data_IF_375767252091
#
_entry.id   IF_375767252091
#
_cell.length_a   1.000
_cell.length_b   1.000
_cell.length_c   1.000
_cell.angle_alpha   90.00
_cell.angle_beta   90.00
_cell.angle_gamma   90.00
#
_symmetry.space_group_name_H-M   'P 1'
#
loop_
_entity.id
_entity.type
_entity.pdbx_description
1 polymer ?
#
# COMPACT_ATOMS: atom_id res chain seq x y z
N UNK A 1 33.22 17.52 -8.23
CA UNK A 1 32.07 18.04 -8.98
C UNK A 1 30.93 17.97 -8.10
N UNK A 2 30.19 19.40 -7.76
CA UNK A 2 28.99 19.97 -7.06
C UNK A 2 28.14 18.66 -7.61
N UNK A 3 26.87 18.18 -6.85
CA UNK A 3 25.78 17.23 -7.71
C UNK A 3 24.81 18.62 -7.35
N UNK A 4 23.94 18.37 -8.77
CA UNK A 4 22.42 19.37 -8.32
C UNK A 4 21.69 17.82 -7.83
N UNK A 5 20.71 18.08 -6.67
CA UNK A 5 19.71 17.20 -6.83
C UNK A 5 18.48 17.76 -6.68
N UNK A 6 17.36 17.39 -7.52
CA UNK A 6 16.14 17.90 -6.89
C UNK A 6 15.14 16.75 -6.84
N UNK A 7 14.43 17.32 -5.34
CA UNK A 7 13.15 16.40 -4.55
C UNK A 7 12.34 17.59 -5.51
N UNK A 8 11.39 16.38 -6.21
CA UNK A 8 9.91 16.49 -7.43
C UNK A 8 8.54 16.98 -6.43
N UNK A 9 8.63 16.08 -5.22
CA UNK A 9 7.13 16.07 -4.60
C UNK A 9 7.80 15.88 -2.65
N UNK A 10 8.24 16.44 -1.86
CA UNK A 10 8.73 16.86 -0.94
C UNK A 10 7.23 16.78 -0.03
N UNK A 11 6.32 17.04 -0.46
CA UNK A 11 4.87 17.29 0.44
C UNK A 11 4.40 15.64 0.67
N UNK A 12 5.08 14.57 -0.16
CA UNK A 12 4.61 13.13 -0.12
C UNK A 12 5.18 12.74 1.43
N UNK A 13 6.54 13.33 1.69
CA UNK A 13 6.76 12.98 3.36
C UNK A 13 6.47 14.11 3.99
N UNK A 14 5.76 13.46 5.62
CA UNK A 14 5.30 14.60 6.30
C UNK A 14 6.06 15.50 6.74
N UNK A 15 5.48 16.85 7.64
CA UNK A 15 6.36 18.41 7.42
C UNK A 15 7.11 18.29 8.59
N UNK A 16 7.14 17.04 9.76
CA UNK A 16 7.83 16.96 10.67
C UNK A 16 9.12 15.74 10.72
N UNK A 17 9.08 15.21 9.41
CA UNK A 17 10.03 14.14 9.14
C UNK A 17 11.26 15.07 8.77
N UNK A 18 12.42 14.58 9.04
CA UNK A 18 13.94 14.96 8.97
C UNK A 18 14.19 14.69 7.71
N UNK A 19 14.63 15.14 6.05
CA UNK A 19 15.34 14.61 5.19
C UNK A 19 16.46 15.52 5.69
N UNK A 20 17.69 14.90 6.00
CA UNK A 20 18.65 15.18 6.44
C UNK A 20 19.50 15.52 5.13
N UNK A 21 20.65 16.32 5.09
CA UNK A 21 21.44 17.03 3.88
C UNK A 21 22.54 15.77 3.44
N UNK A 22 22.34 15.12 2.36
CA UNK A 22 23.78 14.51 2.26
C UNK A 22 25.09 15.05 2.64
N UNK A 23 25.95 14.11 2.79
CA UNK A 23 27.84 14.63 3.57
C UNK A 23 28.72 15.06 2.29
N UNK A 24 28.26 15.30 1.13
CA UNK A 24 28.89 15.54 -0.31
C UNK A 24 28.35 16.73 -0.40
N UNK A 25 29.02 17.77 -1.23
CA UNK A 25 29.08 18.80 -1.96
C UNK A 25 27.94 18.57 -2.98
N UNK A 26 26.90 19.79 -2.93
CA UNK A 26 25.60 19.50 -3.78
C UNK A 26 24.52 20.95 -3.38
N UNK A 27 23.76 21.03 -4.67
CA UNK A 27 22.65 21.74 -4.71
C UNK A 27 21.80 20.99 -4.15
N UNK A 28 20.90 21.43 -3.35
CA UNK A 28 19.18 20.50 -2.92
C UNK A 28 18.18 21.72 -3.75
N UNK A 29 17.20 21.05 -4.51
CA UNK A 29 16.31 22.28 -4.75
C UNK A 29 15.25 21.48 -4.20
N UNK A 30 14.17 21.83 -3.15
CA UNK A 30 12.86 21.03 -3.34
C UNK A 30 11.29 21.52 -3.77
N UNK A 31 10.57 20.73 -4.37
CA UNK A 31 9.11 21.46 -4.66
C UNK A 31 8.12 20.61 -3.90
N UNK A 32 6.91 21.12 -3.52
CA UNK A 32 6.26 20.77 -2.45
C UNK A 32 5.47 19.54 -3.17
N UNK A 33 5.05 19.73 -4.73
CA UNK A 33 4.60 18.72 -5.58
C UNK A 33 5.23 18.75 -7.10
N UNK A 34 5.12 18.15 -8.03
CA UNK A 34 5.38 18.48 -9.54
C UNK A 34 4.49 18.02 -9.79
N UNK A 35 3.48 18.51 -11.19
CA UNK A 35 2.69 17.44 -11.89
C UNK A 35 3.96 16.98 -13.24
N UNK A 36 3.38 16.62 -13.94
CA UNK A 36 3.82 15.35 -15.14
C UNK A 36 4.66 16.68 -16.14
N UNK A 37 4.19 17.66 -16.74
CA UNK A 37 4.15 18.92 -17.68
C UNK A 37 5.31 19.65 -16.80
N UNK A 38 5.90 19.68 -15.36
CA UNK A 38 6.72 20.16 -14.93
C UNK A 38 8.03 19.58 -14.87
N UNK A 39 7.99 18.08 -14.71
CA UNK A 39 9.03 17.11 -14.21
C UNK A 39 11.06 17.74 -15.17
N UNK A 40 10.23 17.52 -16.71
CA UNK A 40 11.55 18.01 -17.45
C UNK A 40 11.86 19.64 -17.22
N UNK A 41 11.54 20.66 -16.85
CA UNK A 41 11.82 22.39 -16.05
C UNK A 41 12.39 21.60 -15.14
N UNK A 42 12.06 20.90 -14.29
CA UNK A 42 12.38 20.97 -12.92
C UNK A 42 13.64 20.29 -12.92
N UNK A 43 13.80 19.40 -13.72
CA UNK A 43 14.83 18.65 -13.40
C UNK A 43 16.26 18.55 -14.34
N UNK A 44 16.23 20.12 -15.09
CA UNK A 44 17.20 20.56 -15.97
C UNK A 44 18.17 20.42 -15.29
N UNK A 45 19.41 20.02 -15.84
CA UNK A 45 20.64 20.41 -15.06
C UNK A 45 21.06 19.04 -13.50
N UNK A 46 20.08 18.66 -13.26
CA UNK A 46 20.19 18.02 -12.10
C UNK A 46 20.36 16.25 -12.60
N UNK A 47 21.47 16.49 -11.49
CA UNK A 47 22.23 15.05 -12.29
C UNK A 47 21.75 13.70 -11.11
N UNK A 48 20.62 14.18 -9.94
CA UNK A 48 19.97 13.65 -9.38
C UNK A 48 18.19 13.84 -8.88
N UNK A 49 17.21 12.92 -9.07
CA UNK A 49 16.21 13.50 -8.95
C UNK A 49 15.61 12.19 -8.13
N UNK A 50 15.18 12.93 -6.86
CA UNK A 50 14.12 12.39 -6.07
C UNK A 50 12.54 12.48 -6.55
N UNK A 51 11.81 11.52 -6.37
CA UNK A 51 10.80 10.95 -6.24
C UNK A 51 9.71 10.59 -5.36
N UNK A 52 8.60 10.16 -5.13
CA UNK A 52 7.71 9.86 -4.61
C UNK A 52 6.56 8.68 -5.78
N UNK A 53 5.61 10.12 -6.62
CA UNK A 53 5.05 9.77 -7.36
C UNK A 53 4.82 10.69 -8.82
N UNK A 54 5.79 11.80 -8.41
CA UNK A 54 5.92 12.36 -10.11
C UNK A 54 6.82 11.59 -11.39
N UNK A 55 6.12 11.09 -12.14
CA UNK A 55 6.19 10.84 -13.20
C UNK A 55 7.90 10.51 -13.91
N UNK A 56 8.27 9.73 -13.99
CA UNK A 56 9.91 9.94 -14.55
C UNK A 56 9.14 8.87 -15.70
N UNK A 57 9.00 9.22 -16.68
CA UNK A 57 8.92 8.51 -18.39
C UNK A 57 9.87 8.39 -19.60
N UNK A 58 9.86 7.67 -20.25
CA UNK A 58 10.61 7.51 -21.23
C UNK A 58 10.92 8.81 -22.11
N UNK A 59 9.79 9.80 -22.43
CA UNK A 59 10.05 10.82 -23.19
C UNK A 59 10.96 12.19 -21.77
N UNK A 60 10.23 11.98 -20.78
CA UNK A 60 11.45 12.79 -19.26
C UNK A 60 12.77 12.78 -19.96
N UNK A 61 13.18 10.94 -19.54
CA UNK A 61 14.32 10.72 -19.85
C UNK A 61 15.11 11.55 -20.95
N UNK A 62 14.54 11.78 -22.21
CA UNK A 62 15.38 11.96 -23.67
C UNK A 62 15.60 13.93 -23.37
N UNK A 63 14.96 14.22 -22.72
CA UNK A 63 15.31 15.62 -22.28
C UNK A 63 16.46 15.78 -21.11
N UNK A 64 16.82 14.57 -21.13
CA UNK A 64 17.51 15.04 -18.64
C UNK A 64 19.08 14.44 -19.32
N UNK A 65 20.11 14.89 -20.03
CA UNK A 65 21.17 14.08 -20.39
C UNK A 65 21.76 14.33 -18.71
N UNK A 66 21.39 14.78 -18.51
CA UNK A 66 22.68 15.16 -16.81
C UNK A 66 22.19 14.35 -16.33
N UNK A 67 21.09 13.28 -15.84
CA UNK A 67 20.10 12.90 -14.87
C UNK A 67 21.31 11.03 -15.20
N UNK A 68 21.26 10.92 -13.54
CA UNK A 68 22.10 10.14 -13.40
C UNK A 68 21.47 8.95 -12.38
N UNK A 69 20.72 9.36 -11.83
CA UNK A 69 19.91 8.74 -10.31
C UNK A 69 18.74 9.28 -10.50
N UNK A 70 17.56 7.95 -10.48
CA UNK A 70 16.23 8.34 -9.40
C UNK A 70 16.32 7.96 -8.38
N UNK A 71 16.69 8.24 -7.13
CA UNK A 71 15.80 8.15 -5.92
C UNK A 71 14.68 8.05 -5.58
N UNK A 72 13.64 6.85 -5.56
CA UNK A 72 12.38 6.87 -5.37
C UNK A 72 12.06 6.83 -4.06
N UNK A 73 11.57 7.83 -3.67
CA UNK A 73 11.24 7.66 -2.32
C UNK A 73 10.15 6.71 -1.39
N UNK A 74 9.89 5.30 -2.00
CA UNK A 74 8.91 4.50 -1.73
C UNK A 74 9.42 3.19 -2.03
N UNK A 75 8.85 2.02 -1.60
CA UNK A 75 9.41 0.90 -2.01
C UNK A 75 8.69 0.59 -3.63
N UNK A 76 7.27 1.11 -3.64
CA UNK A 76 6.80 0.92 -5.09
C UNK A 76 7.53 2.11 -6.55
N UNK A 77 7.93 1.67 -7.53
CA UNK A 77 8.48 2.00 -8.40
C UNK A 77 7.67 2.54 -9.47
N UNK A 78 6.18 2.35 -9.65
CA UNK A 78 5.36 2.38 -10.53
C UNK A 78 5.57 3.61 -11.48
N UNK A 79 5.67 4.88 -10.72
CA UNK A 79 5.84 6.27 -11.50
C UNK A 79 7.34 6.49 -11.99
N UNK A 80 7.88 5.33 -12.45
CA UNK A 80 9.44 5.21 -13.50
C UNK A 80 9.66 4.37 -14.48
N UNK A 81 9.65 4.86 -15.23
CA UNK A 81 9.79 3.76 -16.69
C UNK A 81 11.39 3.33 -16.56
N UNK A 82 11.35 2.32 -15.50
CA UNK A 82 12.78 1.60 -15.48
C UNK A 82 13.45 1.06 -16.78
N UNK A 83 12.84 0.78 -17.54
CA UNK A 83 13.50 0.46 -19.13
C UNK A 83 14.00 1.31 -19.60
N UNK A 84 13.15 2.38 -19.86
CA UNK A 84 13.72 3.86 -20.26
C UNK A 84 15.09 4.48 -19.52
N UNK A 85 14.85 4.06 -18.15
CA UNK A 85 15.81 4.69 -17.61
C UNK A 85 17.75 3.51 -17.73
N UNK A 86 17.18 2.50 -17.54
CA UNK A 86 18.42 1.47 -17.64
C UNK A 86 18.43 2.05 -19.41
N UNK A 87 18.27 2.06 -20.34
CA UNK A 87 18.52 2.15 -21.94
C UNK A 87 19.42 3.58 -21.92
N UNK A 88 19.48 4.77 -21.00
CA UNK A 88 20.24 5.96 -21.00
C UNK A 88 21.01 5.92 -19.41
N UNK A 89 21.24 4.46 -19.10
CA UNK A 89 22.39 4.24 -17.61
C UNK A 89 22.30 5.06 -16.85
N UNK A 90 20.45 5.48 -16.49
CA UNK A 90 20.46 6.03 -15.53
C UNK A 90 19.98 4.86 -14.56
N UNK A 91 20.72 5.01 -12.99
CA UNK A 91 20.13 4.22 -11.88
C UNK A 91 18.84 4.31 -11.68
N UNK A 92 18.06 3.13 -10.48
CA UNK A 92 17.22 3.92 -10.22
C UNK A 92 17.33 2.81 -8.91
N UNK A 93 16.85 3.26 -7.49
CA UNK A 93 17.13 2.86 -6.14
C UNK A 93 15.73 3.38 -5.62
N UNK A 94 15.19 2.41 -4.69
CA UNK A 94 14.06 2.06 -4.03
C UNK A 94 14.08 2.09 -2.45
N UNK A 95 13.06 1.96 -1.57
CA UNK A 95 13.05 1.88 -0.43
C UNK A 95 12.81 0.90 0.20
N UNK A 96 13.16 -0.36 0.84
CA UNK A 96 12.94 -1.23 1.11
C UNK A 96 13.00 -1.49 2.86
N UNK A 97 12.35 -2.49 3.44
CA UNK A 97 12.15 -3.12 4.59
C UNK A 97 11.47 -1.68 5.70
N UNK A 98 11.28 -0.71 5.30
CA UNK A 98 10.91 0.42 6.57
C UNK A 98 9.30 0.26 6.67
N UNK A 99 8.36 -0.57 6.04
CA UNK A 99 6.73 -0.33 6.54
C UNK A 99 7.28 -1.50 7.35
N UNK A 100 7.98 -2.62 7.47
CA UNK A 100 7.63 -4.13 8.26
C UNK A 100 7.03 -3.90 9.43
N UNK A 101 6.75 -2.96 10.33
CA UNK A 101 5.80 -2.53 11.54
C UNK A 101 4.47 -1.97 10.91
N UNK A 102 4.45 -0.75 10.70
CA UNK A 102 3.51 -0.29 10.32
C UNK A 102 2.49 -0.59 9.35
N UNK A 103 2.62 -1.28 7.96
CA UNK A 103 1.96 -1.53 7.20
C UNK A 103 0.84 -2.85 7.90
N UNK A 104 1.45 -4.02 9.09
CA UNK A 104 0.39 -5.30 9.11
C UNK A 104 0.16 -4.23 10.56
N UNK A 105 0.54 -3.32 11.49
CA UNK A 105 -0.48 -2.83 12.47
C UNK A 105 -1.51 -2.29 11.78
N UNK A 106 -1.71 -1.04 10.94
CA UNK A 106 -2.56 -0.98 9.74
C UNK A 106 -3.33 -2.02 9.55
N UNK A 107 -3.19 -2.60 9.19
CA UNK A 107 -3.77 -4.25 8.51
C UNK A 107 -5.17 -4.28 9.62
N UNK A 108 -4.13 -4.68 10.79
CA UNK A 108 -4.62 -5.02 12.13
C UNK A 108 -5.97 -4.02 12.79
N UNK A 109 -5.29 -3.02 12.34
CA UNK A 109 -6.47 -1.89 12.89
C UNK A 109 -7.51 -1.80 12.12
N UNK A 110 -7.58 -1.93 10.79
CA UNK A 110 -8.74 -2.53 10.37
C UNK A 110 -9.33 -3.35 10.45
N UNK A 111 -9.16 -4.64 10.91
CA UNK A 111 -9.29 -6.10 11.00
C UNK A 111 -10.21 -5.75 12.21
N UNK A 112 -9.57 -5.44 13.68
CA UNK A 112 -10.02 -4.74 15.03
C UNK A 112 -11.46 -3.93 14.79
N UNK A 113 -10.85 -2.80 14.01
CA UNK A 113 -12.19 -2.02 13.53
C UNK A 113 -13.19 -2.31 13.27
N UNK A 114 -13.47 -3.32 12.31
CA UNK A 114 -14.46 -3.92 11.21
C UNK A 114 -15.34 -5.33 12.27
N UNK A 115 -14.37 -6.23 13.14
CA UNK A 115 -14.58 -7.49 13.38
C UNK A 115 -15.09 -6.62 14.91
N UNK A 116 -14.65 -5.79 15.70
CA UNK A 116 -15.46 -4.94 16.58
C UNK A 116 -16.58 -3.93 16.51
N UNK A 117 -16.89 -3.79 15.18
CA UNK A 117 -17.87 -2.67 14.66
C UNK A 117 -17.38 -1.61 15.52
N UNK A 118 -16.44 -0.98 15.69
CA UNK A 118 -15.60 0.28 16.73
C UNK A 118 -16.19 1.53 16.00
N UNK A 119 -16.23 1.71 14.32
CA UNK A 119 -16.55 2.81 13.61
C UNK A 119 -18.14 2.89 13.79
N UNK A 120 -19.15 1.83 13.87
CA UNK A 120 -20.46 1.72 13.50
C UNK A 120 -21.44 2.28 15.06
N UNK A 121 -20.55 1.51 16.17
CA UNK A 121 -20.71 1.66 17.42
C UNK A 121 -20.70 3.42 17.85
N UNK A 122 -19.31 3.96 17.42
CA UNK A 122 -19.09 4.87 17.48
C UNK A 122 -19.89 5.98 17.16
N UNK A 123 -20.04 5.68 16.04
CA UNK A 123 -21.62 6.57 15.10
C UNK A 123 -22.90 6.26 15.77
N UNK A 124 -23.08 5.10 16.14
CA UNK A 124 -24.73 5.16 16.96
C UNK A 124 -24.65 5.62 18.46
N UNK A 125 -23.40 5.90 18.95
CA UNK A 125 -23.29 6.45 20.43
C UNK A 125 -23.58 8.14 19.76
N UNK A 126 -22.53 8.29 19.14
CA UNK A 126 -22.77 9.96 18.75
C UNK A 126 -24.32 10.26 18.36
N UNK A 127 -24.66 9.47 17.67
CA UNK A 127 -26.17 10.10 17.63
C UNK A 127 -27.32 9.63 18.42
N UNK A 128 -26.59 9.67 19.36
CA UNK A 128 -27.22 9.16 20.85
C UNK A 128 -28.47 7.83 21.18
N UNK A 129 -28.02 6.59 20.14
CA UNK A 129 -28.64 5.37 20.16
C UNK A 129 -28.33 5.05 21.45
N UNK A 130 -27.79 5.38 22.32
CA UNK A 130 -27.48 4.38 23.86
C UNK A 130 -28.38 5.23 24.52
N UNK A 131 -28.57 6.41 24.44
CA UNK A 131 -29.53 7.15 25.11
C UNK A 131 -30.86 6.43 25.40
N UNK A 132 -31.21 6.44 23.57
CA UNK A 132 -32.04 5.46 23.15
C UNK A 132 -32.56 4.18 23.74
N UNK A 133 -31.66 3.44 24.14
CA UNK A 133 -31.98 2.18 24.24
C UNK A 133 -32.17 1.90 25.91
N UNK A 134 -32.45 2.49 26.56
CA UNK A 134 -32.56 2.88 28.29
C UNK A 134 -32.00 1.86 29.16
N UNK A 135 -30.78 1.03 28.14
CA UNK A 135 -30.16 0.06 28.76
C UNK A 135 -28.76 0.53 28.74
N UNK A 136 -27.56 -0.38 30.01
CA UNK A 136 -26.08 -0.21 29.89
C UNK A 136 -25.59 -0.65 29.10
N UNK A 137 -26.42 -1.28 27.92
CA UNK A 137 -25.60 -1.65 26.47
C UNK A 137 -26.59 -2.02 25.47
N UNK A 138 -26.63 -1.72 24.12
CA UNK A 138 -27.03 -2.07 22.80
C UNK A 138 -26.49 -3.18 22.02
N UNK A 139 -26.92 -3.83 20.70
CA UNK A 139 -26.13 -4.77 20.25
C UNK A 139 -26.88 -4.58 19.08
N UNK A 140 -26.97 -3.43 18.24
CA UNK A 140 -27.41 -3.64 16.65
C UNK A 140 -25.87 -3.74 15.64
N UNK A 141 -24.91 -3.54 16.45
CA UNK A 141 -23.31 -4.33 15.47
C UNK A 141 -23.01 -5.58 15.73
N UNK A 142 -23.06 -6.43 14.92
CA UNK A 142 -22.61 -7.45 15.52
C UNK A 142 -20.45 -7.71 15.65
N UNK A 143 -20.69 -8.09 16.70
CA UNK A 143 -19.04 -8.39 17.34
C UNK A 143 -18.30 -9.86 17.34
N UNK A 144 -17.40 -10.00 16.70
CA UNK A 144 -16.71 -11.19 16.41
C UNK A 144 -15.49 -11.14 17.04
N UNK A 145 -14.75 -12.33 17.41
CA UNK A 145 -13.77 -12.39 17.74
C UNK A 145 -12.79 -12.98 16.77
N UNK A 146 -11.27 -12.40 17.52
CA UNK A 146 -10.32 -13.04 16.07
C UNK A 146 -10.19 -14.62 16.37
N UNK A 147 -9.87 -15.03 17.70
CA UNK A 147 -9.58 -16.35 18.17
C UNK A 147 -10.16 -17.10 17.46
N UNK A 148 -9.69 -18.01 16.43
CA UNK A 148 -9.71 -19.57 15.94
C UNK A 148 -10.59 -19.02 14.74
N UNK A 149 -10.08 -17.34 14.38
CA UNK A 149 -10.57 -17.04 12.77
C UNK A 149 -10.07 -17.44 11.68
N UNK A 150 -9.91 -17.71 10.81
CA UNK A 150 -9.13 -18.37 9.57
C UNK A 150 -8.62 -16.86 8.68
N UNK A 151 -7.47 -16.63 8.90
CA UNK A 151 -7.00 -15.47 8.17
C UNK A 151 -6.26 -15.89 6.73
N UNK A 152 -6.83 -15.09 5.24
CA UNK A 152 -6.49 -15.96 4.31
C UNK A 152 -5.37 -14.61 3.59
N UNK A 153 -4.13 -15.17 3.76
CA UNK A 153 -3.21 -13.85 3.25
C UNK A 153 -2.72 -14.14 2.08
N UNK A 154 -3.00 -13.19 0.73
CA UNK A 154 -2.49 -12.93 -0.19
C UNK A 154 -1.52 -12.19 -1.12
N UNK A 155 -0.42 -13.28 -0.64
CA UNK A 155 1.29 -12.75 -0.49
C UNK A 155 2.11 -13.19 0.43
N UNK A 156 3.07 -14.23 0.39
CA UNK A 156 3.83 -14.70 1.48
C UNK A 156 4.89 -13.65 1.54
N UNK A 157 5.89 -12.58 1.00
CA UNK A 157 6.52 -11.31 0.86
C UNK A 157 6.26 -11.17 2.47
N UNK A 158 7.66 -10.50 2.97
CA UNK A 158 7.86 -9.71 4.20
C UNK A 158 6.40 -9.21 4.86
N UNK A 159 5.25 -8.61 4.41
CA UNK A 159 4.87 -7.92 4.93
C UNK A 159 3.63 -9.10 5.53
N UNK A 160 3.48 -9.90 4.47
CA UNK A 160 2.14 -10.64 4.24
C UNK A 160 3.01 -11.76 6.08
N UNK A 161 4.19 -12.03 5.95
CA UNK A 161 4.47 -12.97 6.88
C UNK A 161 4.49 -12.10 8.49
N UNK A 162 4.82 -11.00 8.42
CA UNK A 162 4.22 -10.09 9.53
C UNK A 162 3.32 -10.18 10.25
N UNK A 163 2.29 -9.75 8.85
CA UNK A 163 0.78 -10.18 9.19
C UNK A 163 -0.12 -11.59 9.78
N UNK A 164 1.08 -12.83 9.58
CA UNK A 164 1.09 -13.98 10.00
C UNK A 164 1.27 -14.27 11.66
N UNK A 165 2.16 -13.21 11.64
CA UNK A 165 3.17 -13.44 12.82
C UNK A 165 1.54 -12.84 14.02
N UNK A 166 0.86 -11.30 13.80
CA UNK A 166 0.60 -10.62 14.47
C UNK A 166 -1.12 -11.73 14.68
N UNK A 167 -1.74 -12.09 13.49
CA UNK A 167 -2.50 -12.91 13.60
C UNK A 167 -2.50 -14.01 14.68
N UNK A 168 -1.20 -14.70 14.60
CA UNK A 168 -1.37 -16.02 15.15
C UNK A 168 -1.27 -15.51 17.01
N UNK A 169 -0.54 -14.15 17.17
CA UNK A 169 -0.38 -13.23 18.09
C UNK A 169 -2.00 -13.06 18.72
N UNK A 170 -3.26 -12.92 17.84
CA UNK A 170 -4.48 -13.19 18.02
C UNK A 170 -5.12 -14.36 18.00
N UNK A 171 -4.38 -15.15 18.06
CA UNK A 171 -5.12 -16.69 18.00
C UNK A 171 -5.62 -17.19 16.92
N UNK A 172 -5.66 -16.40 15.58
CA UNK A 172 -5.88 -16.35 14.07
C UNK A 172 -5.49 -18.10 13.67
N UNK A 173 -5.68 -18.21 12.83
CA UNK A 173 -5.25 -19.59 12.15
C UNK A 173 -4.44 -18.55 10.68
N UNK A 174 -3.56 -18.27 10.60
CA UNK A 174 -3.23 -17.82 8.97
C UNK A 174 -2.93 -19.02 8.04
N UNK A 175 -3.49 -18.82 6.83
CA UNK A 175 -3.08 -19.13 5.51
C UNK A 175 -2.74 -18.43 4.24
N UNK A 176 -1.39 -18.95 3.83
CA UNK A 176 -0.92 -18.37 2.46
C UNK A 176 -1.43 -18.63 1.75
N UNK A 177 -2.64 -17.84 0.61
CA UNK A 177 -3.22 -18.47 -0.78
C UNK A 177 -1.78 -19.26 -1.44
N UNK A 178 -2.39 -19.88 -2.03
CA UNK A 178 -1.65 -20.55 -3.21
C UNK A 178 -1.73 -19.40 -4.45
N UNK A 179 -0.99 -18.83 -5.45
CA UNK A 179 -1.20 -18.05 -6.83
C UNK A 179 -2.47 -18.86 -7.47
N UNK A 180 -3.23 -17.61 -7.66
CA UNK A 180 -4.83 -18.47 -8.52
C UNK A 180 -4.10 -18.89 -10.01
N UNK A 181 -4.58 -20.42 -9.47
CA UNK A 181 -5.03 -21.08 -10.92
C UNK A 181 -3.29 -21.85 -11.17
N UNK A 182 -2.43 -21.78 -9.40
CA UNK A 182 -1.72 -22.48 -9.45
C UNK A 182 -1.69 -23.94 -8.52
N UNK A 183 -1.01 -24.82 -8.82
CA UNK A 183 -1.03 -26.53 -7.52
C UNK A 183 0.78 -26.43 -7.50
N UNK A 184 0.55 -27.40 -6.53
CA UNK A 184 1.98 -28.00 -6.06
C UNK A 184 3.05 -27.00 -5.67
N UNK A 185 2.70 -25.45 -5.13
CA UNK A 185 4.05 -24.47 -4.87
C UNK A 185 4.61 -25.03 -3.43
N UNK A 186 4.34 -26.02 -2.89
CA UNK A 186 4.54 -26.62 -1.43
C UNK A 186 3.79 -26.24 -0.15
N UNK A 187 4.30 -26.92 1.05
CA UNK A 187 3.74 -27.25 2.16
C UNK A 187 3.07 -25.85 2.73
N UNK A 188 4.20 -24.42 2.60
CA UNK A 188 3.83 -23.22 3.12
C UNK A 188 1.88 -22.72 2.46
N UNK A 189 1.80 -23.25 1.49
CA UNK A 189 0.52 -22.44 1.05
C UNK A 189 -0.76 -23.52 1.04
N UNK A 190 -1.43 -22.89 1.23
CA UNK A 190 -3.11 -23.36 1.44
C UNK A 190 -3.93 -22.73 -0.34
N UNK A 191 -4.58 -24.12 -0.64
CA UNK A 191 -5.12 -24.02 -2.02
C UNK A 191 -5.80 -22.82 -2.38
N UNK A 192 -5.24 -22.43 -3.32
CA UNK A 192 -6.59 -21.10 -3.81
C UNK A 192 -8.00 -21.05 -3.14
N UNK A 193 -8.97 -21.70 -4.16
CA UNK A 193 -10.11 -22.27 -3.72
C UNK A 193 -10.12 -22.18 -2.42
N UNK A 194 -9.71 -23.23 -1.41
CA UNK A 194 -9.66 -23.12 -0.04
C UNK A 194 -10.02 -21.92 1.07
N UNK A 195 -8.98 -20.90 0.43
CA UNK A 195 -8.12 -19.80 1.19
C UNK A 195 -9.73 -19.19 0.99
N UNK A 196 -10.51 -19.02 -0.28
CA UNK A 196 -11.63 -18.22 -0.76
C UNK A 196 -12.42 -18.74 0.19
N UNK A 197 -13.01 -20.10 0.16
CA UNK A 197 -14.11 -20.40 0.45
C UNK A 197 -13.92 -20.45 2.18
N UNK A 198 -12.81 -20.56 2.89
CA UNK A 198 -13.41 -20.62 4.36
C UNK A 198 -12.37 -19.76 4.97
N UNK A 199 -11.98 -18.44 4.18
CA UNK A 199 -11.55 -17.32 5.26
C UNK A 199 -12.53 -16.74 6.04
N UNK A 200 -12.14 -16.39 7.06
CA UNK A 200 -13.23 -15.40 7.98
C UNK A 200 -12.57 -13.31 7.49
N UNK A 201 -11.04 -13.47 7.33
CA UNK A 201 -10.87 -12.56 6.67
C UNK A 201 -9.90 -12.71 5.80
N UNK A 202 -9.70 -12.21 4.45
CA UNK A 202 -9.01 -12.08 3.42
C UNK A 202 -7.83 -10.88 3.63
N UNK A 203 -7.02 -10.82 3.42
CA UNK A 203 -5.81 -9.55 3.63
C UNK A 203 -4.94 -9.58 2.72
N UNK A 204 -5.12 -8.51 1.45
CA UNK A 204 -3.91 -9.14 0.54
C UNK A 204 -2.68 -7.82 0.71
N UNK A 205 -1.25 -8.50 0.21
CA UNK A 205 0.25 -8.40 0.02
C UNK A 205 0.86 -7.81 -1.04
N UNK A 206 0.16 -8.73 -2.25
CA UNK A 206 0.74 -8.89 -2.94
C UNK A 206 1.39 -7.54 -4.09
N UNK A 207 1.85 -7.20 -5.20
CA UNK A 207 2.41 -6.40 -5.97
C UNK A 207 1.24 -6.80 -6.74
N UNK A 208 1.03 -5.42 -7.40
CA UNK A 208 0.03 -5.33 -8.82
C UNK A 208 0.53 -5.65 -10.19
N UNK A 209 0.25 -6.52 -10.67
CA UNK A 209 1.10 -6.74 -12.24
C UNK A 209 -0.50 -7.24 -12.88
N UNK A 210 0.35 -7.95 -14.58
CA UNK A 210 -1.03 -8.11 -15.17
C UNK A 210 -2.03 -9.67 -14.84
N UNK A 211 -1.10 -10.66 -13.67
CA UNK A 211 -1.02 -11.43 -13.28
C UNK A 211 -2.51 -11.20 -11.96
N UNK A 212 -2.08 -10.46 -11.20
CA UNK A 212 -2.66 -10.28 -9.72
C UNK A 212 -3.74 -8.88 -10.27
N UNK A 213 -4.01 -8.37 -11.30
CA UNK A 213 -5.28 -7.17 -11.91
C UNK A 213 -6.55 -7.95 -11.07
N UNK A 214 -7.31 -7.30 -10.10
CA UNK A 214 -8.48 -8.15 -10.20
C UNK A 214 -8.58 -9.79 -9.91
N UNK A 215 -7.32 -9.97 -9.31
CA UNK A 215 -7.18 -11.44 -8.24
C UNK A 215 -8.54 -11.76 -7.32
N UNK A 216 -9.34 -10.83 -7.22
CA UNK A 216 -10.30 -10.65 -6.41
C UNK A 216 -11.37 -9.91 -6.80
N UNK A 217 -12.32 -10.78 -7.50
CA UNK A 217 -13.84 -10.09 -8.20
C UNK A 217 -15.03 -10.93 -7.89
N UNK A 218 -15.58 -10.89 -9.06
CA UNK A 218 -17.31 -11.29 -8.36
C UNK A 218 -17.10 -13.12 -8.38
N UNK A 219 -16.81 -13.66 -9.11
CA UNK A 219 -16.03 -14.98 -9.03
C UNK A 219 -15.67 -15.47 -7.65
N UNK A 220 -14.54 -14.74 -7.30
CA UNK A 220 -14.17 -15.26 -6.05
C UNK A 220 -14.83 -14.30 -4.83
N UNK A 221 -15.39 -13.54 -4.57
CA UNK A 221 -17.13 -13.75 -4.00
C UNK A 221 -18.24 -14.03 -3.80
N UNK A 222 -18.34 -14.46 -5.03
CA UNK A 222 -19.48 -15.80 -5.28
C UNK A 222 -19.11 -16.94 -4.38
N UNK A 223 -17.71 -17.50 -4.51
CA UNK A 223 -17.16 -18.53 -3.27
C UNK A 223 -17.26 -18.44 -2.26
N UNK A 224 -17.16 -17.27 -1.69
CA UNK A 224 -16.90 -16.73 -0.24
C UNK A 224 -17.68 -17.51 0.46
N UNK A 225 -18.02 -18.78 0.97
CA UNK A 225 -18.88 -19.42 1.67
C UNK A 225 -19.08 -18.71 3.46
N UNK A 226 -18.34 -17.94 3.99
CA UNK A 226 -18.33 -17.17 5.54
C UNK A 226 -18.29 -15.56 5.38
N UNK A 227 -18.67 -15.63 4.44
CA UNK A 227 -18.49 -13.72 4.44
C UNK A 227 -17.79 -13.15 5.12
N UNK A 228 -16.29 -13.16 4.24
CA UNK A 228 -15.06 -12.57 4.88
C UNK A 228 -14.94 -11.16 5.33
N UNK A 229 -13.85 -10.68 5.74
CA UNK A 229 -13.59 -8.89 5.77
C UNK A 229 -12.48 -9.21 4.46
N UNK A 230 -12.73 -8.51 3.88
CA UNK A 230 -11.33 -8.06 2.85
C UNK A 230 -10.56 -6.80 3.34
N UNK A 231 -9.12 -6.82 3.40
CA UNK A 231 -8.77 -5.86 3.40
C UNK A 231 -7.39 -5.66 2.66
N UNK A 232 -7.42 -4.43 2.03
CA UNK A 232 -6.41 -4.44 1.11
C UNK A 232 -5.36 -2.82 1.39
N UNK A 233 -4.02 -3.41 1.77
CA UNK A 233 -3.50 -2.46 2.14
C UNK A 233 -2.06 -2.26 1.50
N UNK A 234 -1.95 -3.12 -0.21
CA UNK A 234 -1.24 -2.82 -0.74
C UNK A 234 -1.30 -2.31 -2.32
N UNK A 235 -2.14 -2.72 -2.71
CA UNK A 235 -2.62 -1.78 -4.45
C UNK A 235 -4.29 -1.88 -4.63
N UNK A 236 -4.86 -0.76 -5.36
CA UNK A 236 -5.79 -0.77 -5.35
C UNK A 236 -6.16 -1.96 -6.46
N UNK A 237 -5.81 -1.97 -7.98
CA UNK A 237 -6.46 -2.76 -8.94
C UNK A 237 -6.12 -4.34 -8.79
N UNK A 238 -5.49 -4.71 -7.18
CA UNK A 238 -6.00 -6.15 -6.80
C UNK A 238 -6.86 -6.47 -6.78
N UNK A 239 -7.97 -5.91 -6.10
CA UNK A 239 -9.56 -5.91 -5.84
C UNK A 239 -10.28 -5.12 -7.05
N UNK A 240 -11.65 -5.98 -7.80
CA UNK A 240 -12.16 -5.43 -8.63
C UNK A 240 -13.28 -4.32 -7.69
N UNK A 241 -13.02 -3.46 -7.82
CA UNK A 241 -13.69 -2.68 -6.86
C UNK A 241 -15.64 -2.41 -6.91
N UNK A 242 -15.73 -2.03 -8.14
CA UNK A 242 -17.79 -2.23 -8.46
C UNK A 242 -17.90 -3.66 -8.41
N UNK A 243 -17.40 -5.02 -8.65
CA UNK A 243 -17.28 -5.98 -7.80
C UNK A 243 -17.64 -6.43 -6.33
N UNK A 244 -16.60 -5.93 -5.83
CA UNK A 244 -16.36 -5.48 -4.09
C UNK A 244 -18.15 -4.79 -3.86
N UNK A 245 -18.17 -3.66 -3.86
CA UNK A 245 -19.47 -2.91 -4.17
C UNK A 245 -20.75 -3.96 -3.98
N UNK A 246 -20.77 -4.42 -5.23
CA UNK A 246 -21.73 -5.60 -5.87
C UNK A 246 -21.73 -6.66 -4.52
N UNK A 247 -20.91 -7.17 -4.13
CA UNK A 247 -20.62 -8.16 -2.84
C UNK A 247 -20.89 -7.84 -1.77
N UNK A 248 -20.61 -6.41 -1.40
CA UNK A 248 -21.53 -5.64 0.19
C UNK A 248 -23.10 -5.55 -0.02
N UNK A 249 -23.35 -5.68 -1.33
CA UNK A 249 -24.59 -5.28 -1.41
C UNK A 249 -25.51 -6.02 -1.46
N UNK A 250 -25.09 -7.55 -1.73
CA UNK A 250 -25.30 -8.80 -1.65
C UNK A 250 -25.26 -10.12 -0.66
N UNK A 251 -24.51 -9.60 0.18
CA UNK A 251 -24.30 -9.60 1.37
C UNK A 251 -23.36 -10.77 1.47
N UNK A 252 -22.55 -10.96 0.21
CA UNK A 252 -21.61 -12.19 0.37
C UNK A 252 -20.27 -11.69 0.95
N UNK A 253 -20.02 -10.73 1.60
CA UNK A 253 -19.01 -10.57 2.52
C UNK A 253 -19.64 -9.52 3.60
N UNK A 254 -18.65 -9.65 5.13
CA UNK A 254 -19.58 -8.94 5.89
C UNK A 254 -18.82 -7.09 5.90
N UNK A 255 -17.30 -6.73 5.48
CA UNK A 255 -17.54 -5.84 5.13
C UNK A 255 -16.27 -5.63 4.40
N UNK A 256 -15.47 -3.90 4.53
CA UNK A 256 -14.00 -4.04 3.70
C UNK A 256 -13.14 -2.84 4.01
N UNK A 257 -12.13 -3.34 4.29
CA UNK A 257 -11.31 -2.44 5.10
C UNK A 257 -9.94 -2.23 3.62
N UNK A 258 -10.06 -0.76 3.48
CA UNK A 258 -9.21 -0.84 1.80
C UNK A 258 -8.19 0.98 2.48
N UNK A 259 -6.89 0.55 2.09
CA UNK A 259 -5.84 1.93 2.25
C UNK A 259 -5.19 2.08 0.68
N UNK A 260 -6.04 1.51 0.08
CA UNK A 260 -5.96 2.06 -1.93
C UNK A 260 -6.91 1.58 -2.47
N UNK A 261 -6.81 2.29 -3.75
CA UNK A 261 -8.05 2.53 -5.11
C UNK A 261 -7.09 2.13 -6.05
N UNK A 262 -8.16 1.74 -6.75
CA UNK A 262 -7.64 1.90 -8.52
C UNK A 262 -7.61 3.29 -9.11
N UNK A 263 -6.22 3.97 -9.41
CA UNK A 263 -6.23 5.17 -9.63
C UNK A 263 -6.37 6.11 -8.32
N UNK A 264 -5.14 6.47 -7.87
CA UNK A 264 -4.76 7.29 -6.50
C UNK A 264 -3.98 9.13 -7.53
N UNK A 265 -5.02 10.01 -6.49
CA UNK A 265 -5.96 10.19 -5.68
C UNK A 265 -7.26 9.84 -6.55
N UNK A 266 -8.45 9.06 -5.69
CA UNK A 266 -9.82 8.48 -6.61
C UNK A 266 -10.37 9.57 -6.96
N UNK A 267 -10.97 9.51 -8.10
CA UNK A 267 -11.91 10.17 -8.81
C UNK A 267 -13.37 10.47 -7.97
N UNK A 268 -14.00 11.35 -8.15
CA UNK A 268 -15.50 11.32 -7.63
C UNK A 268 -16.06 10.22 -7.67
N UNK A 269 -16.05 9.84 -8.44
CA UNK A 269 -17.09 8.55 -9.06
C UNK A 269 -16.35 7.33 -8.76
N UNK A 270 -15.62 7.30 -8.27
CA UNK A 270 -14.79 5.79 -7.74
C UNK A 270 -15.94 4.87 -7.20
N UNK A 271 -16.12 3.85 -7.48
CA UNK A 271 -16.72 2.56 -6.53
C UNK A 271 -16.75 2.55 -4.58
N UNK A 272 -15.29 2.69 -4.37
CA UNK A 272 -15.10 2.70 -3.08
C UNK A 272 -15.49 3.65 -2.51
N UNK A 273 -15.15 4.86 -2.48
CA UNK A 273 -15.59 6.57 -2.53
C UNK A 273 -16.87 6.54 -1.86
N UNK A 274 -17.77 5.90 -2.59
CA UNK A 274 -19.55 5.55 -2.34
C UNK A 274 -19.22 5.03 -1.22
N UNK A 275 -19.00 3.82 -1.37
CA UNK A 275 -19.05 2.46 -0.09
C UNK A 275 -18.64 2.81 0.96
N UNK A 276 -18.02 3.93 1.09
CA UNK A 276 -16.62 4.61 2.03
C UNK A 276 -17.88 5.27 3.09
N UNK A 277 -18.92 5.55 2.70
CA UNK A 277 -20.31 6.01 3.56
C UNK A 277 -20.85 4.86 4.55
N UNK A 278 -20.31 3.36 4.27
CA UNK A 278 -21.21 2.49 4.89
C UNK A 278 -20.32 2.18 6.60
N UNK A 279 -20.97 1.55 7.22
CA UNK A 279 -20.99 1.45 8.56
C UNK A 279 -19.43 0.03 8.83
N UNK A 280 -19.45 -0.47 7.40
CA UNK A 280 -18.77 -1.82 7.57
C UNK A 280 -18.00 -1.75 6.38
N UNK A 281 -17.46 -0.25 5.71
CA UNK A 281 -16.48 -0.22 4.86
C UNK A 281 -15.78 1.12 5.50
N UNK A 282 -14.41 0.78 5.78
CA UNK A 282 -13.36 1.71 6.20
C UNK A 282 -12.28 1.98 4.90
N UNK A 283 -12.11 3.30 4.31
CA UNK A 283 -11.29 3.32 3.41
C UNK A 283 -10.59 4.82 4.14
N UNK A 284 -8.89 4.42 3.93
CA UNK A 284 -7.81 5.25 4.22
C UNK A 284 -7.06 5.94 3.20
N UNK A 285 -6.39 6.85 3.23
CA UNK A 285 -6.09 7.53 2.29
C UNK A 285 -4.19 7.31 1.87
N UNK A 286 -4.35 5.91 1.76
CA UNK A 286 -2.77 5.29 1.70
C UNK A 286 -1.39 5.59 2.35
N UNK A 287 -1.95 5.21 4.11
CA UNK A 287 -1.24 5.74 4.92
C UNK A 287 -1.08 5.05 5.69
N UNK A 288 -1.44 3.79 5.08
CA UNK A 288 -0.87 2.34 6.03
C UNK A 288 1.15 2.25 6.16
N UNK A 289 1.56 2.85 5.68
CA UNK A 289 3.29 3.07 5.52
C UNK A 289 3.66 4.34 6.44
N UNK A 290 2.32 4.67 6.60
CA UNK A 290 2.79 6.78 7.26
C UNK A 290 2.96 6.97 8.52
N UNK A 291 3.82 5.85 9.25
CA UNK A 291 4.15 6.36 10.99
C UNK A 291 5.34 7.11 11.06
N UNK A 292 5.09 7.85 11.99
CA UNK A 292 6.47 9.09 11.83
C UNK A 292 8.13 8.03 11.75
N UNK A 293 8.19 6.98 12.47
CA UNK A 293 9.03 6.17 12.24
C UNK A 293 9.26 5.26 11.04
N UNK A 294 8.14 4.83 10.43
CA UNK A 294 8.16 4.52 9.05
C UNK A 294 9.17 5.63 7.86
N UNK A 295 8.64 6.78 8.02
CA UNK A 295 8.48 7.92 7.15
C UNK A 295 10.69 8.55 7.80
N UNK A 296 10.86 8.36 8.75
CA UNK A 296 11.87 8.89 9.50
C UNK A 296 13.01 7.48 8.60
N UNK A 297 12.59 6.47 8.97
CA UNK A 297 13.82 5.28 8.75
C UNK A 297 14.27 5.44 6.91
N UNK A 298 12.46 5.59 6.15
CA UNK A 298 12.82 5.80 5.00
C UNK A 298 13.27 6.76 4.12
N UNK A 299 13.30 8.22 5.07
CA UNK A 299 14.05 9.29 4.71
C UNK A 299 15.96 9.43 4.97
N UNK A 300 15.79 8.52 5.81
CA UNK A 300 17.09 8.44 6.63
C UNK A 300 17.82 7.53 5.03
N UNK A 301 17.19 6.21 4.98
CA UNK A 301 17.84 5.41 3.76
C UNK A 301 17.88 5.86 1.97
N UNK A 302 16.34 6.65 2.01
CA UNK A 302 16.98 7.79 0.94
C UNK A 302 17.97 8.59 0.68
N UNK A 303 19.08 9.14 1.87
CA UNK A 303 19.85 10.39 1.77
C UNK A 303 21.06 8.88 1.92
N UNK A 304 20.87 7.84 2.50
CA UNK A 304 22.20 6.36 2.36
C UNK A 304 22.27 6.19 0.94
N UNK A 305 20.72 5.98 0.42
CA UNK A 305 21.24 5.66 -1.30
C UNK A 305 21.91 6.56 -1.85
N UNK A 306 21.60 7.97 -2.05
CA UNK A 306 21.85 8.61 -2.70
C UNK A 306 23.63 8.79 -2.51
N UNK A 307 23.80 9.16 -1.17
CA UNK A 307 25.04 9.02 -0.85
C UNK A 307 26.23 7.70 -1.41
N UNK A 308 25.77 6.68 -1.12
CA UNK A 308 26.25 5.46 -1.78
C UNK A 308 26.30 5.44 -3.29
N UNK A 309 25.45 5.80 -4.00
CA UNK A 309 25.45 6.26 -5.12
C UNK A 309 26.73 6.77 -6.04
N UNK A 310 26.29 8.32 -5.47
CA UNK A 310 27.82 8.80 -5.68
C UNK A 310 29.00 8.34 -5.20
N UNK A 311 29.49 7.48 -3.72
CA UNK A 311 30.72 7.05 -3.42
C UNK A 311 30.81 5.82 -4.33
N UNK A 312 29.76 5.42 -5.49
CA UNK A 312 30.20 4.21 -6.24
C UNK A 312 30.24 3.01 -6.22
N UNK A 313 28.99 2.81 -4.76
CA UNK A 313 28.26 1.68 -3.91
C UNK A 313 27.09 1.75 -3.96
N UNK A 314 26.67 1.99 -5.04
CA UNK A 314 24.77 1.49 -5.32
C UNK A 314 24.54 0.70 -4.58
N UNK A 315 23.23 1.31 -3.91
CA UNK A 315 22.55 0.36 -2.81
C UNK A 315 20.79 0.02 -2.86
N UNK A 316 20.39 -1.06 -2.82
CA UNK A 316 18.83 -0.90 -3.43
C UNK A 316 18.48 -0.55 -4.36
N UNK A 317 19.49 -0.48 -5.42
CA UNK A 317 19.18 -0.64 -7.34
C UNK A 317 17.76 -1.62 -7.71
N UNK A 318 16.92 -1.10 -8.31
CA UNK A 318 15.70 -1.82 -8.86
C UNK A 318 16.34 -2.19 -9.99
N UNK A 319 15.92 -3.76 -10.17
CA UNK A 319 16.30 -4.43 -11.49
C UNK A 319 15.40 -4.16 -12.67
N UNK A 320 16.20 -3.75 -13.62
CA UNK A 320 15.64 -3.68 -15.12
C UNK A 320 16.06 -2.03 -15.17
N UNK A 321 16.57 -1.19 -13.93
CA UNK A 321 16.76 -0.28 -14.38
C UNK A 321 18.76 0.10 -14.14
N UNK A 322 19.18 -1.01 -14.66
CA UNK A 322 20.77 -0.77 -14.92
C UNK A 322 21.58 -1.81 -15.63
#
# INVERSE_FOLDING_TARGET
>A
MSHRIVFLDRATIAPQIRVRPPSFAHELIEHAETRADQVVERLAGASIAITNKAPITAATLERLSALKLVAVAATGTDCVDKAACAARGVAVSNIRGYAISTVPEHTFALILALRRNIVAYRQSVLAGRWQESGQFCFFDHPIRDLRGARLGIMGEGVLGQRVAELGKAFGMVPMFAAHKGKSGLGPLYTPWQEVIETSDVITLHSPLTKETRGMIAMPEFEAMKRRPLIINTARGGLVDEAALVRALDAGLIAGAGFDVVDGEPPKPDNPLMRAAARHNVILTPHVAWASDEAQQALSDQLVDNIENFVAGRPTNLVEGAY
#
